data_IF_635864422594
#
_entry.id   IF_635864422594
#
_cell.length_a   1.000
_cell.length_b   1.000
_cell.length_c   1.000
_cell.angle_alpha   90.00
_cell.angle_beta   90.00
_cell.angle_gamma   90.00
#
_symmetry.space_group_name_H-M   'P 1'
#
loop_
_entity.id
_entity.type
_entity.pdbx_description
1 polymer ?
#
# COMPACT_ATOMS: atom_id res chain seq x y z
N UNK A 1 -20.55 -45.71 -11.99
CA UNK A 1 -20.40 -45.03 -11.25
C UNK A 1 -19.11 -44.50 -10.23
N UNK A 2 -17.73 -45.08 -10.38
CA UNK A 2 -16.82 -44.90 -9.67
C UNK A 2 -16.17 -43.41 -10.57
N UNK A 3 -16.27 -43.95 -12.52
CA UNK A 3 -15.23 -43.36 -12.83
C UNK A 3 -16.37 -41.98 -13.39
N UNK A 4 -17.48 -41.69 -13.17
CA UNK A 4 -18.99 -40.39 -13.19
C UNK A 4 -18.41 -39.78 -11.98
N UNK A 5 -17.93 -40.79 -10.85
CA UNK A 5 -17.10 -39.16 -9.52
C UNK A 5 -16.04 -38.73 -9.70
N UNK A 6 -15.50 -39.91 -10.55
CA UNK A 6 -13.78 -39.36 -10.81
C UNK A 6 -14.21 -37.84 -11.86
N UNK A 7 -14.70 -38.10 -12.75
CA UNK A 7 -15.26 -36.93 -13.65
C UNK A 7 -15.68 -35.96 -12.82
N UNK A 8 -16.50 -35.98 -11.99
CA UNK A 8 -16.95 -34.84 -10.90
C UNK A 8 -16.08 -34.14 -10.31
N UNK A 9 -15.10 -34.68 -9.80
CA UNK A 9 -14.32 -34.18 -8.57
C UNK A 9 -13.36 -33.61 -9.54
N UNK A 10 -13.26 -34.26 -10.47
CA UNK A 10 -12.04 -33.74 -11.54
C UNK A 10 -12.88 -31.95 -11.97
N UNK A 11 -13.75 -32.24 -12.39
CA UNK A 11 -14.48 -30.62 -12.46
C UNK A 11 -14.72 -29.82 -11.68
N UNK A 12 -14.90 -30.79 -10.49
CA UNK A 12 -14.85 -29.35 -8.97
C UNK A 12 -13.61 -28.96 -8.49
N UNK A 13 -12.25 -29.87 -9.26
CA UNK A 13 -10.82 -29.03 -8.93
C UNK A 13 -10.83 -28.29 -10.48
N UNK A 14 -11.72 -27.59 -11.21
CA UNK A 14 -11.64 -26.46 -12.46
C UNK A 14 -11.96 -25.15 -11.45
N UNK A 15 -10.23 -24.89 -11.29
CA UNK A 15 -9.75 -23.85 -10.00
C UNK A 15 -11.09 -22.84 -9.66
N UNK A 16 -11.69 -22.31 -8.60
CA UNK A 16 -12.30 -21.70 -8.36
C UNK A 16 -11.18 -20.43 -8.65
N UNK A 17 -11.96 -19.43 -10.06
CA UNK A 17 -11.37 -18.52 -10.41
C UNK A 17 -12.14 -17.18 -9.57
N UNK A 18 -11.63 -16.36 -8.55
CA UNK A 18 -12.48 -15.33 -7.85
C UNK A 18 -12.31 -14.07 -9.14
N UNK A 19 -12.84 -13.30 -9.29
CA UNK A 19 -13.12 -12.11 -9.79
C UNK A 19 -12.89 -11.25 -8.83
N UNK A 20 -11.35 -10.76 -8.94
CA UNK A 20 -10.44 -9.44 -8.31
C UNK A 20 -10.42 -8.52 -8.67
N UNK A 21 -10.65 -7.50 -7.69
CA UNK A 21 -10.61 -6.03 -8.23
C UNK A 21 -9.27 -5.93 -6.89
N UNK A 22 -8.15 -5.68 -7.91
CA UNK A 22 -7.17 -4.94 -7.53
C UNK A 22 -6.90 -2.93 -7.77
N UNK A 23 -7.54 -2.59 -6.42
CA UNK A 23 -6.93 -0.77 -6.37
C UNK A 23 -5.79 -0.42 -6.20
N UNK A 24 -4.80 -0.52 -7.39
CA UNK A 24 -3.24 0.61 -7.42
C UNK A 24 -3.12 2.17 -7.52
N UNK A 25 -3.15 2.77 -6.15
CA UNK A 25 -2.98 4.27 -6.66
C UNK A 25 -1.44 3.98 -6.73
N UNK A 26 -1.43 5.36 -7.67
CA UNK A 26 0.04 5.07 -8.77
C UNK A 26 0.83 6.87 -8.22
N UNK A 27 1.25 6.64 -7.36
CA UNK A 27 1.88 7.86 -6.12
C UNK A 27 3.33 7.93 -5.99
N UNK A 28 3.66 6.14 -5.78
CA UNK A 28 4.84 5.98 -5.02
C UNK A 28 5.32 4.70 -6.01
N UNK A 29 6.54 4.10 -6.20
CA UNK A 29 7.09 3.00 -6.92
C UNK A 29 7.08 1.49 -6.16
N UNK A 30 7.52 2.22 -4.61
CA UNK A 30 7.08 0.86 -4.18
C UNK A 30 6.03 0.37 -3.75
N UNK A 31 4.86 1.54 -3.47
CA UNK A 31 3.41 0.99 -3.54
C UNK A 31 3.08 0.30 -4.81
N UNK A 32 3.12 0.91 -5.62
CA UNK A 32 2.98 0.16 -6.99
C UNK A 32 3.31 -1.28 -7.35
N UNK A 33 5.01 -1.19 -6.95
CA UNK A 33 5.59 -2.65 -7.61
C UNK A 33 5.15 -3.32 -6.16
N UNK A 34 4.25 -3.22 -4.95
CA UNK A 34 4.42 -4.26 -4.28
C UNK A 34 2.36 -4.78 -4.17
N UNK A 35 1.47 -3.26 -4.90
CA UNK A 35 0.60 -4.32 -5.09
C UNK A 35 0.13 -4.69 -6.69
N UNK A 36 0.68 -4.20 -7.34
CA UNK A 36 1.31 -4.89 -8.69
C UNK A 36 1.67 -6.22 -8.95
N UNK A 37 2.83 -6.63 -8.19
CA UNK A 37 3.02 -7.99 -7.61
C UNK A 37 1.87 -8.85 -6.95
N UNK A 38 0.91 -8.18 -6.29
CA UNK A 38 0.22 -8.79 -5.41
C UNK A 38 -0.94 -9.23 -7.01
N UNK A 39 -1.45 -8.29 -7.65
CA UNK A 39 -2.20 -8.72 -8.98
C UNK A 39 -1.39 -10.03 -9.53
N UNK A 40 -0.09 -9.38 -10.04
CA UNK A 40 0.33 -10.97 -10.36
C UNK A 40 0.42 -11.75 -10.34
N UNK A 41 0.80 -12.20 -8.79
CA UNK A 41 0.28 -13.32 -8.07
C UNK A 41 -0.66 -14.14 -8.04
N UNK A 42 -1.83 -13.47 -7.70
CA UNK A 42 -3.28 -13.37 -8.08
C UNK A 42 -3.42 -14.03 -9.44
N UNK A 43 -3.16 -13.79 -10.51
CA UNK A 43 -3.17 -14.14 -11.96
C UNK A 43 -2.46 -15.38 -11.74
N UNK A 44 -1.37 -15.65 -11.44
CA UNK A 44 -0.39 -17.30 -11.62
C UNK A 44 -1.55 -17.62 -10.34
N UNK A 45 -1.89 -17.34 -9.40
CA UNK A 45 -2.96 -18.96 -9.12
C UNK A 45 -4.12 -19.22 -9.63
N UNK A 46 -4.35 -18.26 -11.07
CA UNK A 46 -5.96 -18.53 -11.65
C UNK A 46 -6.98 -18.07 -11.44
N UNK A 47 -6.61 -16.38 -10.86
CA UNK A 47 -7.56 -15.56 -10.79
C UNK A 47 -8.21 -15.06 -11.85
N UNK A 48 -9.40 -14.16 -11.75
CA UNK A 48 -9.45 -13.29 -12.86
C UNK A 48 -9.08 -11.69 -12.00
N UNK A 49 -8.43 -11.29 -12.50
CA UNK A 49 -7.69 -9.98 -11.91
C UNK A 49 -8.24 -8.77 -13.01
N UNK A 50 -8.74 -7.78 -12.52
CA UNK A 50 -8.80 -6.26 -13.18
C UNK A 50 -8.07 -5.38 -11.75
N UNK A 51 -7.05 -4.43 -12.95
CA UNK A 51 -6.38 -3.70 -11.86
C UNK A 51 -6.88 -2.05 -11.99
N UNK A 52 -7.25 -1.47 -11.21
CA UNK A 52 -7.81 0.01 -11.23
C UNK A 52 -6.93 0.49 -10.49
N UNK A 53 -6.11 1.23 -11.56
CA UNK A 53 -5.13 2.16 -11.42
C UNK A 53 -5.67 3.52 -11.18
N UNK A 54 -5.31 4.47 -10.35
CA UNK A 54 -5.47 5.61 -10.05
C UNK A 54 -4.23 6.46 -10.42
N UNK A 55 -3.79 7.31 -11.33
CA UNK A 55 -2.82 7.67 -12.01
C UNK A 55 -2.70 9.28 -11.27
N UNK A 56 -1.24 9.70 -10.43
CA UNK A 56 -0.81 10.99 -9.78
C UNK A 56 -0.20 11.10 -10.81
N UNK A 57 0.67 10.55 -11.23
CA UNK A 57 1.34 10.99 -12.29
C UNK A 57 2.08 10.06 -12.97
N UNK A 58 1.89 10.42 -14.63
CA UNK A 58 2.05 9.53 -15.85
C UNK A 58 3.72 9.08 -15.83
N UNK A 59 4.20 9.28 -15.06
CA UNK A 59 5.42 8.62 -15.56
C UNK A 59 5.68 7.36 -14.95
N UNK A 60 5.13 7.15 -13.77
CA UNK A 60 5.31 6.18 -13.10
C UNK A 60 5.10 4.50 -13.61
N UNK A 61 5.30 3.40 -13.93
CA UNK A 61 4.66 2.06 -13.96
C UNK A 61 3.80 1.29 -13.55
N UNK A 62 2.99 0.74 -14.24
CA UNK A 62 1.80 -0.03 -13.89
C UNK A 62 1.82 -0.84 -12.63
N UNK A 63 2.99 -0.97 -12.61
CA UNK A 63 3.23 -2.18 -11.26
C UNK A 63 3.05 -4.01 -11.77
N UNK A 64 1.53 -4.14 -12.23
CA UNK A 64 1.42 -5.15 -12.61
C UNK A 64 2.20 -5.38 -14.04
N UNK A 65 2.08 -6.44 -14.43
CA UNK A 65 2.14 -7.37 -16.15
C UNK A 65 1.39 -8.28 -16.60
N UNK A 66 0.46 -8.64 -15.33
CA UNK A 66 -0.03 -10.11 -15.84
C UNK A 66 -1.92 -9.53 -15.54
N UNK A 67 -2.08 -8.40 -14.98
CA UNK A 67 -3.56 -8.38 -14.70
C UNK A 67 -4.22 -8.41 -16.19
N UNK A 68 -5.34 -9.31 -16.38
CA UNK A 68 -6.25 -9.67 -17.54
C UNK A 68 -6.87 -8.42 -18.02
N UNK A 69 -7.39 -7.45 -16.97
CA UNK A 69 -7.40 -6.23 -17.43
C UNK A 69 -7.23 -5.09 -16.80
N UNK A 70 -7.22 -3.55 -17.21
CA UNK A 70 -6.57 -2.42 -16.54
C UNK A 70 -7.52 -1.42 -16.54
N UNK A 71 -8.36 -0.91 -15.53
CA UNK A 71 -9.10 0.06 -15.98
C UNK A 71 -8.26 1.58 -15.41
N UNK A 72 -7.93 2.82 -16.44
CA UNK A 72 -6.60 3.85 -15.73
C UNK A 72 -7.61 5.01 -15.82
N UNK A 73 -7.65 5.86 -14.13
CA UNK A 73 -7.76 6.82 -14.05
C UNK A 73 -7.01 7.97 -14.37
N UNK A 74 -6.85 8.50 -15.48
CA UNK A 74 -5.97 9.57 -15.52
C UNK A 74 -5.67 10.93 -14.28
N UNK A 75 -4.48 11.50 -14.27
CA UNK A 75 -4.27 12.24 -13.19
C UNK A 75 -5.40 13.30 -13.65
N UNK A 76 -5.90 13.91 -11.63
CA UNK A 76 -6.71 14.64 -11.91
C UNK A 76 -5.83 16.66 -12.29
N UNK A 77 -6.25 17.63 -12.55
CA UNK A 77 -5.55 18.80 -12.52
C UNK A 77 -5.01 18.86 -11.04
N UNK A 78 -3.70 19.05 -10.87
CA UNK A 78 -2.84 19.48 -10.01
C UNK A 78 -3.25 18.15 -9.06
N UNK A 79 -2.89 16.65 -9.07
CA UNK A 79 -2.78 15.58 -8.43
C UNK A 79 -1.64 15.07 -7.91
N UNK A 80 -0.72 16.05 -9.10
CA UNK A 80 0.54 15.41 -7.92
C UNK A 80 1.39 16.72 -7.22
N UNK A 81 0.87 17.19 -6.28
CA UNK A 81 1.38 18.21 -5.20
C UNK A 81 1.83 17.27 -3.62
N UNK A 82 2.17 15.87 -3.92
CA UNK A 82 3.10 15.81 -2.60
C UNK A 82 4.55 16.32 -2.73
N UNK A 83 5.11 16.18 -1.36
CA UNK A 83 6.12 16.87 -1.45
C UNK A 83 7.61 16.26 -1.88
N UNK A 84 8.11 16.72 -2.56
CA UNK A 84 9.31 16.39 -3.44
C UNK A 84 10.44 16.18 -3.09
N UNK A 85 10.84 17.14 -1.67
CA UNK A 85 11.67 16.79 -0.51
C UNK A 85 12.56 15.71 -0.20
N UNK A 86 11.15 15.45 0.31
CA UNK A 86 11.45 14.64 0.84
C UNK A 86 12.99 13.44 0.33
N UNK A 87 12.98 13.59 -1.49
CA UNK A 87 13.24 12.88 -2.45
C UNK A 87 14.80 13.77 -2.91
N UNK A 88 15.41 14.87 -2.92
CA UNK A 88 15.88 15.98 -2.63
C UNK A 88 17.09 15.89 -1.73
N UNK A 89 17.12 15.38 -0.71
CA UNK A 89 18.06 15.42 0.60
C UNK A 89 17.92 14.63 2.03
N UNK A 90 17.43 13.28 1.85
CA UNK A 90 17.37 12.41 2.34
C UNK A 90 17.70 12.53 3.94
N UNK A 91 19.65 12.85 3.80
CA UNK A 91 20.28 13.20 4.89
C UNK A 91 20.26 14.59 5.68
N UNK A 92 19.27 15.10 5.25
CA UNK A 92 19.04 16.56 6.23
C UNK A 92 17.83 16.33 6.30
N UNK A 93 16.88 15.16 6.42
CA UNK A 93 15.10 15.01 6.89
C UNK A 93 15.29 14.91 8.31
N UNK A 94 14.85 15.41 9.06
CA UNK A 94 14.21 15.43 10.40
C UNK A 94 13.53 14.49 10.26
N UNK A 95 13.41 13.46 10.38
CA UNK A 95 11.98 12.35 10.21
C UNK A 95 11.38 12.28 11.80
N UNK A 96 12.00 13.00 13.15
CA UNK A 96 11.84 12.92 14.21
C UNK A 96 10.13 14.63 14.41
N UNK A 97 10.63 15.46 13.29
CA UNK A 97 9.86 16.82 13.20
C UNK A 97 8.29 16.32 13.19
N UNK A 98 7.78 16.56 14.08
CA UNK A 98 6.16 17.04 13.93
C UNK A 98 5.81 17.64 12.68
N UNK A 99 6.21 19.37 12.45
CA UNK A 99 5.41 20.24 11.45
C UNK A 99 6.22 19.15 9.82
N UNK A 100 7.09 18.48 9.95
CA UNK A 100 7.63 18.15 8.84
C UNK A 100 6.67 17.12 8.23
N UNK A 101 6.59 16.33 9.00
CA UNK A 101 5.54 15.09 9.21
C UNK A 101 3.90 15.59 9.09
N UNK A 102 3.35 16.86 9.75
CA UNK A 102 1.90 17.59 9.40
C UNK A 102 2.17 18.03 7.81
N UNK A 103 3.14 18.76 7.44
CA UNK A 103 3.45 18.82 5.89
C UNK A 103 3.42 17.96 5.00
N UNK A 104 4.08 16.94 5.12
CA UNK A 104 4.13 15.84 4.31
C UNK A 104 2.68 15.08 4.10
N UNK A 105 1.81 14.95 5.24
CA UNK A 105 0.94 14.52 5.38
C UNK A 105 -0.51 15.43 4.55
N UNK A 106 -0.03 16.73 4.41
CA UNK A 106 -1.26 17.80 4.35
C UNK A 106 -0.44 17.82 2.82
N UNK A 107 0.45 17.56 1.92
CA UNK A 107 0.62 17.43 1.05
C UNK A 107 0.28 16.47 0.20
N UNK A 108 0.41 14.82 1.02
CA UNK A 108 -0.25 13.70 0.46
C UNK A 108 -2.17 13.33 0.51
N UNK A 109 -2.17 14.48 1.16
CA UNK A 109 -3.91 14.21 1.70
C UNK A 109 -4.24 15.54 0.35
N UNK A 110 -4.06 16.41 -0.73
CA UNK A 110 -4.07 16.95 -1.24
C UNK A 110 -4.03 16.70 -3.04
N UNK A 111 -3.08 15.61 -2.87
CA UNK A 111 -2.93 14.56 -4.14
C UNK A 111 -3.77 13.60 -4.18
N UNK A 112 -4.30 12.93 -3.01
CA UNK A 112 -5.06 11.81 -2.63
C UNK A 112 -6.39 12.75 -3.01
N UNK A 113 -7.07 13.77 -2.12
CA UNK A 113 -8.41 14.03 -2.10
C UNK A 113 -8.59 14.54 -3.80
N UNK A 114 -7.59 15.13 -4.40
CA UNK A 114 -7.93 15.61 -5.91
C UNK A 114 -8.00 13.85 -6.96
N UNK A 115 -7.40 13.76 -6.69
CA UNK A 115 -7.32 12.14 -7.77
C UNK A 115 -8.48 11.27 -7.18
N UNK A 116 -8.53 11.06 -5.77
CA UNK A 116 -9.57 10.46 -5.25
C UNK A 116 -11.23 11.11 -5.71
N UNK A 117 -10.93 12.06 -6.12
CA UNK A 117 -12.44 13.23 -6.58
C UNK A 117 -12.50 12.75 -7.45
N UNK A 118 -11.54 12.95 -8.85
CA UNK A 118 -11.31 12.24 -9.79
C UNK A 118 -12.15 11.61 -10.55
N UNK A 119 -11.91 10.04 -9.71
CA UNK A 119 -11.92 8.74 -9.88
C UNK A 119 -13.18 8.59 -9.72
N UNK A 120 -14.11 9.38 -8.54
CA UNK A 120 -15.39 8.55 -8.47
C UNK A 120 -16.50 10.14 -8.90
N UNK A 121 -15.68 10.44 -9.36
CA UNK A 121 -16.73 11.41 -10.71
C UNK A 121 -16.42 11.09 -11.68
N UNK A 122 -15.19 10.39 -12.34
CA UNK A 122 -15.53 9.95 -13.54
C UNK A 122 -16.62 9.24 -14.26
N UNK A 123 -17.39 9.81 -15.62
CA UNK A 123 -18.55 9.06 -15.59
C UNK A 123 -18.46 7.62 -15.59
N UNK A 124 -19.70 6.94 -15.65
CA UNK A 124 -19.77 5.25 -15.36
C UNK A 124 -19.32 4.79 -14.77
N UNK A 125 -17.92 5.32 -14.53
CA UNK A 125 -16.75 4.14 -13.25
C UNK A 125 -17.39 3.70 -12.63
N UNK A 126 -18.36 3.76 -11.51
CA UNK A 126 -18.56 3.35 -10.07
C UNK A 126 -19.68 2.69 -10.69
N UNK A 127 -20.73 2.76 -11.24
CA UNK A 127 -21.14 2.38 -11.85
C UNK A 127 -21.52 0.66 -12.84
N UNK A 128 -20.26 1.06 -13.80
CA UNK A 128 -19.61 -0.66 -14.00
C UNK A 128 -19.01 -1.44 -13.25
N UNK A 129 -18.19 -0.39 -11.94
CA UNK A 129 -17.37 -1.84 -10.82
C UNK A 129 -18.62 -2.18 -10.00
N UNK A 130 -19.67 -2.01 -9.85
CA UNK A 130 -20.94 -2.74 -9.51
C UNK A 130 -21.07 -3.45 -10.48
N UNK A 131 -21.47 -3.63 -11.60
CA UNK A 131 -22.19 -4.23 -12.56
C UNK A 131 -21.06 -5.37 -12.25
N UNK A 132 -20.36 -5.25 -12.34
CA UNK A 132 -19.01 -6.75 -13.13
C UNK A 132 -18.72 -7.16 -11.63
N UNK A 133 -19.53 -7.24 -10.70
CA UNK A 133 -19.51 -7.95 -9.13
C UNK A 133 -18.06 -8.39 -8.95
N UNK A 134 -17.54 -7.72 -8.15
CA UNK A 134 -15.99 -8.65 -7.67
C UNK A 134 -16.34 -9.37 -6.17
N UNK A 135 -15.50 -10.54 -6.46
CA UNK A 135 -15.66 -11.09 -5.19
C UNK A 135 -14.70 -10.99 -4.15
N UNK A 136 -14.12 -10.27 -4.87
CA UNK A 136 -12.77 -9.57 -3.57
C UNK A 136 -12.37 -8.06 -4.04
N UNK A 137 -11.51 -6.95 -3.21
CA UNK A 137 -11.34 -5.66 -3.72
C UNK A 137 -10.28 -5.97 -2.71
N UNK A 138 -8.94 -5.70 -3.16
CA UNK A 138 -7.91 -5.85 -2.85
C UNK A 138 -6.94 -4.35 -2.75
N UNK A 139 -6.88 -3.17 -1.67
CA UNK A 139 -6.75 -1.96 -2.26
C UNK A 139 -5.95 -1.75 -1.18
N UNK A 140 -5.11 -0.39 -1.43
CA UNK A 140 -4.48 -0.21 -0.01
C UNK A 140 -4.65 0.95 0.81
N UNK A 141 -3.51 0.82 1.78
CA UNK A 141 -4.40 1.30 2.63
C UNK A 141 -3.79 3.27 3.51
N UNK A 142 -2.65 3.19 2.78
CA UNK A 142 -1.79 4.32 3.01
C UNK A 142 -2.86 5.46 1.87
N UNK A 143 -3.62 5.26 1.06
CA UNK A 143 -4.47 5.99 0.74
C UNK A 143 -6.15 5.59 1.15
N UNK A 144 -6.58 5.65 1.14
CA UNK A 144 -7.72 5.28 1.67
C UNK A 144 -9.29 5.37 0.66
N UNK A 145 -8.75 5.99 -0.52
CA UNK A 145 -10.16 6.15 -1.57
C UNK A 145 -10.54 4.67 -1.72
N UNK A 146 -9.84 3.96 -2.19
CA UNK A 146 -10.37 1.98 -2.49
C UNK A 146 -10.82 1.41 -1.36
N UNK A 147 -10.79 2.36 -0.56
CA UNK A 147 -11.44 1.43 1.11
C UNK A 147 -13.07 2.51 1.26
N UNK A 148 -13.28 3.37 1.03
CA UNK A 148 -14.33 3.96 0.72
C UNK A 148 -14.98 3.58 -0.60
N UNK A 149 -14.42 3.16 -1.91
CA UNK A 149 -15.09 2.44 -2.90
C UNK A 149 -16.02 1.01 -2.56
N UNK A 150 -14.85 0.39 -1.71
CA UNK A 150 -15.61 -0.64 -1.31
C UNK A 150 -17.57 -0.72 -0.78
N UNK A 151 -17.09 -0.06 -0.41
CA UNK A 151 -18.51 0.31 0.28
C UNK A 151 -19.55 0.70 -1.00
N UNK A 152 -19.13 1.63 -2.13
CA UNK A 152 -20.26 1.65 -3.00
C UNK A 152 -20.17 0.82 -4.11
N UNK A 153 -18.83 -0.18 -4.47
CA UNK A 153 -19.01 -1.44 -5.22
C UNK A 153 -19.28 -3.02 -4.73
N UNK A 154 -19.52 -2.47 -3.07
CA UNK A 154 -19.68 -3.92 -2.23
C UNK A 154 -19.39 -5.29 -2.73
N UNK A 155 -18.05 -5.21 -2.60
CA UNK A 155 -17.56 -6.62 -3.32
C UNK A 155 -17.72 -7.68 -1.94
N UNK A 156 -17.71 -9.02 -2.25
CA UNK A 156 -17.98 -9.77 -1.45
C UNK A 156 -17.17 -9.77 0.05
N UNK A 157 -15.76 -9.24 -0.38
CA UNK A 157 -14.72 -9.69 0.82
C UNK A 157 -14.16 -7.85 0.01
N UNK A 158 -13.68 -7.25 1.53
CA UNK A 158 -12.83 -6.14 1.14
C UNK A 158 -11.24 -6.56 2.19
N UNK A 159 -10.12 -6.84 1.20
CA UNK A 159 -9.14 -7.18 1.45
C UNK A 159 -8.22 -5.88 1.64
N UNK A 160 -7.98 -5.32 2.94
CA UNK A 160 -7.15 -3.78 3.18
C UNK A 160 -5.93 -4.52 2.79
N UNK A 161 -4.28 -4.01 2.30
CA UNK A 161 -3.45 -3.83 1.98
C UNK A 161 -2.43 -3.04 2.81
N UNK A 162 -1.15 -3.13 3.10
CA UNK A 162 -0.33 -1.77 3.41
C UNK A 162 1.08 -2.26 2.66
N UNK A 163 1.77 -1.38 1.75
CA UNK A 163 2.86 -1.56 0.83
C UNK A 163 3.91 -1.51 2.14
N UNK A 164 3.32 -0.97 3.37
CA UNK A 164 4.85 -0.74 4.44
C UNK A 164 3.81 -1.79 5.83
N UNK A 165 4.19 -0.89 6.66
CA UNK A 165 3.77 -1.62 7.94
C UNK A 165 2.65 -1.22 8.57
N UNK A 166 1.36 -1.32 9.20
CA UNK A 166 0.07 -0.64 9.50
C UNK A 166 0.21 0.83 9.96
N UNK A 167 0.08 1.89 9.82
CA UNK A 167 0.39 3.35 10.43
C UNK A 167 -0.71 3.36 11.19
N UNK A 168 -1.69 3.55 11.23
CA UNK A 168 -2.82 3.26 12.74
C UNK A 168 -3.64 1.84 12.20
N UNK A 169 -3.10 0.87 13.38
CA UNK A 169 -3.82 -0.63 13.37
C UNK A 169 -5.07 -0.54 14.30
N UNK A 170 -5.29 0.50 14.90
CA UNK A 170 -6.76 0.64 15.80
C UNK A 170 -7.58 0.13 14.69
N UNK A 171 -7.90 0.25 13.66
CA UNK A 171 -9.01 -0.07 12.89
C UNK A 171 -9.28 -1.57 13.21
N UNK A 172 -8.30 -2.15 13.18
CA UNK A 172 -8.73 -3.70 13.22
C UNK A 172 -8.78 -4.34 14.42
N UNK A 173 -8.51 -3.43 15.81
CA UNK A 173 -9.03 -3.22 17.58
C UNK A 173 -7.09 -3.94 17.78
N UNK A 174 -6.29 -3.82 16.95
CA UNK A 174 -4.65 -3.68 18.01
C UNK A 174 -4.28 -2.13 18.28
N UNK A 175 -3.98 -1.87 19.33
CA UNK A 175 -3.91 -0.58 20.30
C UNK A 175 -2.48 -0.72 20.54
N UNK A 176 -1.83 0.05 20.35
CA UNK A 176 -0.41 0.30 20.96
C UNK A 176 0.08 0.69 22.45
N UNK A 177 0.66 -0.54 22.74
CA UNK A 177 0.78 0.06 24.10
C UNK A 177 2.06 1.05 24.42
N UNK A 178 1.57 2.04 24.62
CA UNK A 178 2.62 3.44 24.92
C UNK A 178 3.88 3.16 26.05
N UNK A 179 3.84 1.87 26.32
CA UNK A 179 5.22 1.34 27.38
C UNK A 179 6.12 0.52 26.85
N UNK A 180 5.71 -0.19 25.92
CA UNK A 180 6.55 -1.40 25.67
C UNK A 180 6.85 -1.35 23.65
N UNK A 181 5.93 -0.42 22.96
CA UNK A 181 6.13 -0.47 21.68
C UNK A 181 6.76 -0.25 20.61
N UNK A 182 7.09 -0.69 19.83
CA UNK A 182 8.65 0.25 18.52
C UNK A 182 7.14 0.90 17.78
N UNK A 183 7.57 2.54 17.18
CA UNK A 183 6.89 2.79 16.17
C UNK A 183 7.21 2.65 14.69
N UNK A 184 6.66 3.04 13.78
CA UNK A 184 7.55 3.23 12.58
C UNK A 184 8.22 3.97 12.03
N UNK A 185 9.03 5.24 13.50
CA UNK A 185 9.87 6.13 13.47
C UNK A 185 10.29 5.67 14.12
N UNK A 186 10.71 4.94 15.49
CA UNK A 186 11.48 3.95 16.34
C UNK A 186 11.18 3.02 17.19
N UNK A 187 12.79 2.84 16.97
CA UNK A 187 12.98 1.16 17.28
C UNK A 187 13.35 1.33 18.91
N UNK A 188 12.18 1.24 19.18
CA UNK A 188 11.97 1.39 21.23
C UNK A 188 12.60 -0.31 21.81
N UNK A 189 12.82 -1.22 21.02
CA UNK A 189 13.45 -2.38 21.73
C UNK A 189 14.01 -2.24 23.23
N UNK A 190 14.53 -1.37 23.59
CA UNK A 190 15.04 -0.95 24.83
C UNK A 190 14.46 0.19 25.56
N UNK A 191 13.38 0.06 26.08
CA UNK A 191 12.52 1.21 27.00
C UNK A 191 13.19 1.47 28.48
N UNK A 192 15.19 1.62 27.58
CA UNK A 192 15.68 2.09 28.81
C UNK A 192 15.53 3.29 29.96
N UNK A 193 14.23 3.87 29.52
CA UNK A 193 14.32 5.67 30.08
C UNK A 193 12.39 6.11 29.96
N UNK A 194 12.63 7.22 31.06
CA UNK A 194 11.34 7.71 31.00
C UNK A 194 11.30 8.41 29.66
N UNK A 195 12.67 8.92 28.62
CA UNK A 195 13.14 10.04 27.88
C UNK A 195 12.33 8.70 26.39
N UNK A 196 12.76 7.66 26.76
CA UNK A 196 12.37 6.85 25.27
C UNK A 196 10.22 6.34 25.68
N UNK A 197 9.95 6.44 26.38
CA UNK A 197 8.50 6.31 26.75
C UNK A 197 7.85 7.90 25.91
N UNK A 198 8.78 9.08 26.77
CA UNK A 198 7.91 10.38 26.30
C UNK A 198 8.15 9.87 24.56
N UNK A 199 9.09 9.86 24.17
CA UNK A 199 8.69 10.01 22.46
C UNK A 199 8.28 8.66 21.91
N UNK A 200 8.04 7.29 22.51
CA UNK A 200 6.98 6.16 22.09
C UNK A 200 5.92 7.41 21.80
N UNK A 201 5.12 7.97 22.94
CA UNK A 201 4.03 9.01 23.37
C UNK A 201 3.86 9.88 21.54
N UNK A 202 4.92 10.75 21.81
CA UNK A 202 5.02 11.86 20.78
C UNK A 202 5.14 11.08 19.47
N UNK A 203 5.81 10.02 18.98
CA UNK A 203 5.69 9.50 18.21
C UNK A 203 3.97 8.92 17.23
N UNK A 204 3.32 8.50 18.48
CA UNK A 204 2.35 7.86 18.23
C UNK A 204 1.32 9.05 18.52
N UNK A 205 1.32 10.16 18.56
CA UNK A 205 0.60 11.44 18.36
C UNK A 205 0.57 11.73 17.11
N UNK A 206 2.14 11.76 16.49
CA UNK A 206 2.43 12.19 15.12
C UNK A 206 1.90 11.30 14.24
N UNK A 207 2.08 9.78 13.95
CA UNK A 207 1.73 8.99 13.02
C UNK A 207 -0.12 9.22 13.41
N UNK A 208 -0.75 9.26 14.40
CA UNK A 208 -2.34 9.65 14.61
C UNK A 208 -2.56 10.66 14.04
N UNK A 209 -1.71 11.82 14.10
CA UNK A 209 -2.16 13.03 13.67
C UNK A 209 -1.82 13.13 11.79
N UNK A 210 -0.65 12.50 11.08
CA UNK A 210 -0.87 12.29 10.00
C UNK A 210 -1.62 11.32 9.32
N UNK A 211 -2.05 10.36 9.75
CA UNK A 211 -2.84 9.85 9.14
C UNK A 211 -4.44 10.42 8.96
N UNK A 212 -4.90 11.32 10.32
CA UNK A 212 -6.04 12.05 10.49
C UNK A 212 -6.03 13.22 8.85
N UNK A 213 -5.03 13.96 9.00
CA UNK A 213 -4.36 14.88 8.07
C UNK A 213 -4.61 14.20 6.63
N UNK A 214 -4.13 13.61 6.46
CA UNK A 214 -4.20 12.44 5.03
C UNK A 214 -5.29 12.13 4.78
N UNK A 215 -6.08 11.41 5.38
CA UNK A 215 -6.97 11.03 4.94
C UNK A 215 -8.59 11.21 5.16
N UNK A 216 -8.57 12.13 6.15
CA UNK A 216 -10.17 13.01 6.43
C UNK A 216 -10.94 13.63 5.23
N UNK A 217 -9.50 14.46 4.42
CA UNK A 217 -10.34 15.07 3.07
C UNK A 217 -10.85 14.04 2.24
N UNK A 218 -10.84 12.63 2.62
CA UNK A 218 -11.06 11.75 1.37
C UNK A 218 -12.54 11.23 1.97
N UNK A 219 -12.59 11.20 3.03
CA UNK A 219 -13.51 10.81 4.00
C UNK A 219 -14.87 12.21 3.69
N UNK A 220 -14.51 13.53 3.51
CA UNK A 220 -15.60 14.29 3.11
C UNK A 220 -15.71 14.41 1.66
N UNK A 221 -15.12 13.76 1.12
CA UNK A 221 -15.30 13.67 -0.50
C UNK A 221 -16.50 12.82 -0.52
N UNK A 222 -16.48 11.99 0.06
CA UNK A 222 -16.93 10.60 0.14
C UNK A 222 -18.71 11.05 0.82
N UNK A 223 -18.58 11.92 1.97
CA UNK A 223 -20.19 12.10 2.33
C UNK A 223 -20.65 13.51 1.79
N UNK A 224 -19.79 13.66 0.73
CA UNK A 224 -20.28 14.83 -0.02
C UNK A 224 -21.07 14.24 -1.45
N UNK A 225 -19.70 13.34 -2.13
CA UNK A 225 -20.56 12.86 -3.14
C UNK A 225 -21.13 11.86 -2.62
N UNK A 226 -21.37 10.91 -2.07
CA UNK A 226 -22.52 9.41 -2.06
C UNK A 226 -22.30 9.64 -0.19
N UNK A 227 -23.54 10.10 0.19
CA UNK A 227 -23.96 10.35 1.36
C UNK A 227 -24.63 9.07 1.83
N UNK A 228 -23.89 9.02 3.15
CA UNK A 228 -23.89 7.41 4.07
C UNK A 228 -22.98 6.54 3.84
N UNK A 229 -22.06 6.92 3.50
CA UNK A 229 -20.62 6.15 3.19
C UNK A 229 -20.45 6.39 4.51
N UNK A 230 -20.18 5.15 5.70
CA UNK A 230 -19.39 4.58 6.43
C UNK A 230 -17.88 5.38 6.68
N UNK A 231 -18.19 5.47 8.33
CA UNK A 231 -15.95 6.26 8.10
C UNK A 231 -15.15 4.90 7.78
N UNK A 232 -13.82 5.25 7.47
CA UNK A 232 -13.08 4.04 7.07
C UNK A 232 -12.58 2.98 7.36
N UNK A 233 -12.51 3.84 8.68
CA UNK A 233 -12.04 2.83 10.40
C UNK A 233 -13.24 2.07 10.75
N UNK A 234 -14.78 2.07 9.95
CA UNK A 234 -15.56 1.13 10.04
C UNK A 234 -15.34 0.46 8.99
N UNK A 235 -15.31 0.34 8.13
CA UNK A 235 -15.04 -0.42 6.60
C UNK A 235 -13.57 -1.23 7.25
N UNK A 236 -12.76 -0.90 7.97
CA UNK A 236 -11.10 -1.37 7.84
C UNK A 236 -11.91 -2.29 9.13
N UNK A 237 -12.63 -2.75 10.29
CA UNK A 237 -12.88 -3.20 10.74
C UNK A 237 -13.70 -4.35 10.85
N UNK A 238 -14.44 -4.48 9.87
CA UNK A 238 -15.26 -5.47 9.24
C UNK A 238 -14.01 -6.37 8.14
N UNK A 239 -13.27 -6.39 7.84
CA UNK A 239 -12.38 -6.65 7.12
C UNK A 239 -11.33 -8.08 7.39
N UNK A 240 -11.67 -9.00 6.98
CA UNK A 240 -11.05 -10.79 7.49
C UNK A 240 -9.86 -10.67 7.44
N UNK A 241 -9.44 -9.86 6.60
CA UNK A 241 -7.91 -10.19 6.38
C UNK A 241 -7.12 -8.88 5.75
N UNK A 242 -6.06 -8.29 6.31
CA UNK A 242 -5.03 -7.69 5.95
C UNK A 242 -3.80 -7.81 5.81
N UNK A 243 -3.03 -7.11 4.46
CA UNK A 243 -1.74 -7.96 4.14
C UNK A 243 -1.24 -6.72 4.77
N UNK A 244 0.11 -7.14 4.77
CA UNK A 244 1.13 -6.24 5.55
C UNK A 244 2.64 -6.69 4.89
N UNK A 245 3.02 -5.62 4.26
CA UNK A 245 4.73 -5.72 3.79
C UNK A 245 5.60 -5.80 4.83
N UNK A 246 5.57 -6.80 5.53
CA UNK A 246 6.35 -6.87 7.05
C UNK A 246 7.07 -8.51 6.57
N UNK A 247 8.24 -8.63 7.21
CA UNK A 247 8.60 -9.63 7.43
C UNK A 247 8.96 -9.52 8.94
N UNK A 248 8.21 -10.71 9.44
CA UNK A 248 8.62 -10.41 10.79
C UNK A 248 9.65 -11.59 11.61
N UNK A 249 10.66 -11.90 10.87
CA UNK A 249 12.20 -12.23 11.19
C UNK A 249 12.99 -11.48 10.86
N UNK A 250 12.71 -10.02 10.46
CA UNK A 250 13.56 -8.74 10.15
C UNK A 250 12.87 -7.46 10.83
N UNK A 251 11.43 -7.59 11.10
CA UNK A 251 10.82 -6.30 11.09
C UNK A 251 10.64 -6.47 13.06
N UNK A 252 10.79 -5.49 13.67
CA UNK A 252 10.43 -4.84 14.46
C UNK A 252 8.78 -5.76 15.28
N UNK A 253 9.57 -6.33 16.58
CA UNK A 253 7.80 -7.16 17.30
C UNK A 253 7.28 -6.18 18.05
N UNK A 254 5.77 -6.42 16.99
CA UNK A 254 4.61 -5.43 17.97
C UNK A 254 3.54 -6.17 17.95
N UNK A 255 2.11 -6.02 18.51
CA UNK A 255 1.21 -6.76 18.50
C UNK A 255 0.13 -7.03 17.22
N UNK A 256 0.10 -8.00 17.05
CA UNK A 256 -1.01 -8.50 16.03
C UNK A 256 -1.91 -9.28 16.31
N UNK A 257 -2.49 -9.74 15.07
CA UNK A 257 -3.46 -10.45 15.39
C UNK A 257 -3.88 -11.65 13.92
N UNK A 258 -4.70 -12.87 14.17
CA UNK A 258 -4.14 -13.38 13.00
C UNK A 258 -4.57 -13.08 11.73
N UNK A 259 -5.71 -11.68 11.86
CA UNK A 259 -6.20 -11.15 10.17
C UNK A 259 -4.82 -10.45 10.03
N UNK A 260 -3.76 -9.88 10.62
CA UNK A 260 -2.66 -9.65 10.09
C UNK A 260 -1.47 -10.29 9.43
N UNK A 261 -1.53 -10.78 7.96
CA UNK A 261 -0.69 -11.43 7.77
C UNK A 261 0.55 -11.12 6.59
N UNK A 262 1.42 -10.70 7.31
CA UNK A 262 2.86 -10.51 6.59
C UNK A 262 3.40 -11.23 5.09
N UNK A 263 3.25 -10.65 4.26
CA UNK A 263 3.85 -10.88 2.83
C UNK A 263 4.59 -10.47 2.53
N UNK A 264 5.59 -9.32 3.17
CA UNK A 264 6.80 -9.25 3.34
C UNK A 264 7.82 -9.80 2.01
N UNK A 265 8.78 -9.45 0.77
CA UNK A 265 9.40 -10.13 0.10
C UNK A 265 8.87 -10.68 -1.35
N UNK A 266 7.31 -10.34 -1.23
CA UNK A 266 6.26 -10.96 -2.51
C UNK A 266 7.02 -10.20 -3.51
N UNK A 267 7.24 -8.89 -3.78
CA UNK A 267 7.81 -8.34 -4.35
C UNK A 267 9.82 -8.80 -5.17
N UNK A 268 10.52 -9.73 -4.28
CA UNK A 268 11.55 -10.09 -4.71
C UNK A 268 11.61 -11.29 -5.66
N UNK A 269 12.11 -10.95 -6.65
CA UNK A 269 12.44 -11.99 -7.80
C UNK A 269 13.79 -13.09 -7.41
N UNK A 270 13.32 -14.40 -8.28
CA UNK A 270 14.48 -15.47 -8.15
C UNK A 270 15.85 -14.23 -9.04
N UNK A 271 16.85 -14.59 -7.98
CA UNK A 271 17.99 -13.74 -8.77
C UNK A 271 18.46 -14.49 -10.03
N UNK A 272 18.66 -13.39 -11.28
CA UNK A 272 19.14 -13.78 -12.72
C UNK A 272 20.64 -13.62 -12.16
N UNK A 273 21.63 -14.45 -13.26
CA UNK A 273 22.89 -14.18 -13.72
C UNK A 273 22.60 -12.40 -13.75
N UNK A 274 23.81 -11.75 -13.34
CA UNK A 274 24.64 -10.74 -14.40
C UNK A 274 24.50 -10.65 -15.37
N UNK A 275 24.49 -9.64 -16.03
CA UNK A 275 24.50 -9.55 -17.82
C UNK A 275 26.28 -9.51 -17.78
N UNK A 276 27.05 -9.27 -18.62
CA UNK A 276 28.57 -9.46 -18.44
C UNK A 276 29.18 -8.51 -18.30
N UNK A 277 28.57 -7.43 -18.93
CA UNK A 277 29.07 -5.87 -18.20
C UNK A 277 29.11 -5.57 -16.66
N UNK A 278 28.71 -6.29 -15.88
CA UNK A 278 28.58 -6.01 -14.31
C UNK A 278 28.86 -7.56 -14.00
N UNK A 279 28.93 -8.25 -14.46
CA UNK A 279 30.07 -9.43 -13.92
C UNK A 279 31.08 -9.18 -14.19
N UNK A 280 31.74 -8.61 -15.69
CA UNK A 280 33.09 -8.37 -15.32
C UNK A 280 33.80 -6.92 -14.35
N UNK A 281 32.51 -6.27 -14.47
CA UNK A 281 32.92 -4.89 -13.23
C UNK A 281 33.53 -5.93 -12.52
N UNK A 282 32.16 -5.89 -11.43
CA UNK A 282 32.03 -6.96 -10.37
C UNK A 282 33.58 -7.80 -9.71
N UNK A 283 33.62 -8.66 -11.05
CA UNK A 283 35.16 -9.50 -10.83
C UNK A 283 36.30 -8.64 -11.00
N UNK A 284 36.24 -7.46 -10.72
CA UNK A 284 37.62 -6.70 -10.98
C UNK A 284 38.33 -6.67 -9.83
N UNK A 285 37.78 -6.94 -8.48
CA UNK A 285 37.97 -7.00 -7.15
C UNK A 285 37.33 -8.17 -6.49
N UNK A 286 38.40 -8.44 -5.32
CA UNK A 286 37.59 -9.76 -4.87
C UNK A 286 36.44 -9.31 -3.63
N UNK A 287 36.56 -7.96 -3.32
CA UNK A 287 35.01 -7.71 -2.81
C UNK A 287 34.88 -6.49 -3.53
N UNK A 288 33.30 -5.85 -3.86
CA UNK A 288 32.73 -5.07 -4.40
C UNK A 288 31.68 -4.94 -3.28
N UNK A 289 31.22 -3.22 -3.27
CA UNK A 289 30.21 -2.60 -2.24
C UNK A 289 29.29 -1.87 -3.65
N UNK A 290 28.12 -3.01 -3.53
CA UNK A 290 27.04 -2.09 -4.51
C UNK A 290 26.34 -0.79 -3.22
N UNK A 291 26.15 0.33 -4.16
CA UNK A 291 25.47 1.55 -3.21
C UNK A 291 24.26 2.05 -4.20
N UNK A 292 22.98 1.68 -3.37
CA UNK A 292 21.60 2.10 -4.39
C UNK A 292 20.89 2.82 -3.48
N UNK A 293 21.16 3.97 -3.73
CA UNK A 293 19.48 4.79 -2.04
C UNK A 293 18.07 4.91 -2.84
N UNK A 294 17.76 3.47 -3.65
CA UNK A 294 16.29 3.30 -3.94
C UNK A 294 16.05 4.92 -5.34
N UNK A 295 14.57 4.92 -5.62
CA UNK A 295 13.78 5.53 -6.22
C UNK A 295 13.65 7.03 -5.72
N UNK A 296 13.67 7.25 -4.98
CA UNK A 296 13.54 8.35 -3.97
C UNK A 296 14.26 9.29 -3.77
N UNK A 297 15.95 8.85 -3.28
CA UNK A 297 16.64 9.62 -3.20
C UNK A 297 17.61 10.16 -4.22
N UNK A 298 17.54 11.68 -4.49
CA UNK A 298 19.05 11.69 -5.61
C UNK A 298 19.93 11.85 -5.19
N UNK A 299 21.38 10.80 -5.60
CA UNK A 299 22.62 11.00 -5.24
C UNK A 299 23.21 12.44 -5.98
N UNK A 300 22.96 13.88 -5.03
CA UNK A 300 23.82 15.01 -5.74
C UNK A 300 25.06 14.79 -5.36
N UNK A 301 26.17 15.03 -6.04
CA UNK A 301 27.04 14.92 -5.99
C UNK A 301 27.31 16.46 -5.19
N UNK A 302 28.54 16.43 -3.95
CA UNK A 302 28.63 17.29 -3.59
C UNK A 302 29.14 18.15 -4.79
N UNK A 303 28.85 20.07 -5.46
CA UNK A 303 29.75 20.34 -6.01
C UNK A 303 31.33 20.88 -5.76
N UNK A 304 32.04 19.88 -6.15
CA UNK A 304 33.78 20.61 -6.18
C UNK A 304 33.92 21.98 -6.42
#
# INVERSE_FOLDING_TARGET
MRRSLLFLLILSCSAHSYNILVYIPKFAISHINFMGKLADALVDAGHNVTALISEMHSRFPDGTKKAQQIIRISPGEGAFHMNTDFMVDMFEVEFDSYSAAVENAYHNSVSFGIQCRKLLTTPGLVESLKRDNYDALITETFEMCGVGLSHLISPRALIPVSSSILLDPSPYGIHYSLITESSIMLDTRFHASLYSRLKTFYHWFISRACDNIQNAPMQRIFDELYPGTPAFSSLLSDAAVVFTNSDPLIDFARPTLSKVVPIGGIGVSLPTPLGEFWSDILSLRARTVLVSFGSIAKFVSPRS
#
